data_IF_663721462547
#
_entry.id   IF_663721462547
#
_cell.length_a   1.000
_cell.length_b   1.000
_cell.length_c   1.000
_cell.angle_alpha   90.00
_cell.angle_beta   90.00
_cell.angle_gamma   90.00
#
_symmetry.space_group_name_H-M   'P 1'
#
loop_
_entity.id
_entity.type
_entity.pdbx_description
1 polymer ?
#
# COMPACT_ATOMS: atom_id res chain seq x y z
N UNK A 1 -11.32 -49.12 -2.93
CA UNK A 1 -11.81 -48.41 -4.47
C UNK A 1 -13.26 -48.30 -4.44
N UNK A 2 -13.89 -48.48 -3.43
CA UNK A 2 -15.48 -48.43 -3.60
C UNK A 2 -16.22 -47.45 -3.38
N UNK A 3 -15.81 -46.58 -3.66
CA UNK A 3 -16.29 -44.56 -3.08
C UNK A 3 -16.12 -43.37 -4.09
N UNK A 4 -15.71 -44.11 -5.71
CA UNK A 4 -15.11 -43.35 -6.83
C UNK A 4 -16.57 -42.72 -8.04
N UNK A 5 -17.31 -43.73 -7.92
CA UNK A 5 -18.34 -43.72 -9.14
C UNK A 5 -19.94 -43.95 -8.51
N UNK A 6 -20.54 -43.38 -8.95
CA UNK A 6 -22.29 -43.04 -8.69
C UNK A 6 -22.85 -44.26 -8.42
N UNK A 7 -22.38 -45.19 -9.39
CA UNK A 7 -22.63 -46.79 -9.05
C UNK A 7 -22.29 -47.73 -7.83
N UNK A 8 -21.45 -47.37 -7.09
CA UNK A 8 -20.91 -47.76 -5.99
C UNK A 8 -21.87 -47.21 -4.70
N UNK A 9 -22.81 -46.43 -4.73
CA UNK A 9 -23.66 -46.23 -4.16
C UNK A 9 -24.92 -47.41 -4.44
N UNK A 10 -25.14 -47.90 -4.96
CA UNK A 10 -26.25 -49.08 -4.98
C UNK A 10 -25.39 -50.11 -4.57
N UNK A 11 -24.31 -50.23 -3.97
CA UNK A 11 -23.29 -51.79 -3.12
C UNK A 11 -23.50 -51.28 -1.66
N UNK A 12 -24.42 -50.12 -1.31
CA UNK A 12 -24.35 -49.82 0.11
C UNK A 12 -25.83 -49.85 0.61
N UNK A 13 -25.79 -50.98 0.96
CA UNK A 13 -27.50 -51.53 1.84
C UNK A 13 -27.31 -51.23 2.99
N UNK A 14 -28.94 -50.84 3.30
CA UNK A 14 -29.55 -50.08 4.35
C UNK A 14 -30.47 -51.20 5.13
N UNK A 15 -30.13 -51.57 6.64
CA UNK A 15 -31.36 -52.15 7.30
C UNK A 15 -32.81 -51.63 7.26
N UNK A 16 -33.97 -51.66 6.87
CA UNK A 16 -35.10 -51.76 6.88
C UNK A 16 -35.70 -51.75 8.05
N UNK A 17 -37.32 -51.20 9.09
CA UNK A 17 -37.79 -51.41 10.18
C UNK A 17 -38.10 -53.32 10.11
N UNK A 18 -38.46 -53.54 9.01
CA UNK A 18 -38.21 -54.96 8.40
C UNK A 18 -37.50 -56.35 8.45
N UNK A 19 -36.25 -55.54 8.91
CA UNK A 19 -35.16 -56.52 8.59
C UNK A 19 -34.41 -56.92 7.50
N UNK A 20 -35.04 -56.48 6.52
CA UNK A 20 -34.67 -56.52 5.14
C UNK A 20 -33.52 -55.15 4.59
N UNK A 21 -32.45 -56.16 3.97
CA UNK A 21 -31.25 -55.05 3.28
C UNK A 21 -31.66 -54.71 1.75
N UNK A 22 -32.18 -52.92 2.01
CA UNK A 22 -32.22 -52.55 0.55
C UNK A 22 -31.46 -51.36 -0.02
N UNK A 23 -30.50 -51.82 -1.00
CA UNK A 23 -29.62 -50.88 -1.66
C UNK A 23 -30.05 -48.96 -1.32
N UNK A 24 -29.32 -48.05 -1.35
CA UNK A 24 -29.81 -46.98 -0.75
C UNK A 24 -29.60 -46.13 -1.65
N UNK A 25 -29.01 -46.06 -3.00
CA UNK A 25 -29.77 -45.94 -4.50
C UNK A 25 -31.04 -46.41 -4.83
N UNK A 26 -32.20 -46.83 -4.36
CA UNK A 26 -33.57 -46.91 -4.11
C UNK A 26 -34.47 -45.39 -3.79
N UNK A 27 -33.75 -45.24 -2.72
CA UNK A 27 -33.92 -43.86 -1.72
C UNK A 27 -33.36 -43.24 -1.89
N UNK A 28 -32.59 -42.62 -2.38
CA UNK A 28 -31.66 -41.13 -2.58
C UNK A 28 -31.66 -40.90 -4.21
N UNK A 29 -31.90 -39.89 -4.47
CA UNK A 29 -31.66 -39.20 -5.72
C UNK A 29 -30.25 -38.26 -5.99
N UNK A 30 -29.00 -38.16 -6.88
CA UNK A 30 -28.11 -37.72 -6.96
C UNK A 30 -28.03 -37.01 -7.71
N UNK A 31 -28.08 -35.26 -7.40
CA UNK A 31 -28.21 -34.00 -8.39
C UNK A 31 -26.74 -33.69 -7.95
N UNK A 32 -25.90 -33.82 -9.40
CA UNK A 32 -24.81 -32.45 -9.65
C UNK A 32 -24.64 -31.75 -9.77
N UNK A 33 -24.52 -30.57 -8.67
CA UNK A 33 -24.75 -29.00 -8.48
C UNK A 33 -23.08 -29.05 -8.62
N UNK A 34 -22.74 -28.07 -9.30
CA UNK A 34 -21.67 -26.83 -9.17
C UNK A 34 -21.66 -26.23 -8.41
N UNK A 35 -20.72 -26.23 -7.27
CA UNK A 35 -20.42 -25.08 -6.07
C UNK A 35 -19.19 -24.89 -5.84
N UNK A 36 -18.76 -23.45 -5.76
CA UNK A 36 -17.38 -23.73 -5.14
C UNK A 36 -16.71 -24.26 -4.04
N UNK A 37 -15.73 -24.95 -4.13
CA UNK A 37 -15.70 -25.70 -3.09
C UNK A 37 -14.56 -24.89 -2.28
N UNK A 38 -14.45 -23.73 -2.23
CA UNK A 38 -14.04 -22.23 -1.36
C UNK A 38 -14.92 -21.17 -1.44
N UNK A 39 -15.71 -21.29 0.13
CA UNK A 39 -16.06 -19.71 0.33
C UNK A 39 -15.08 -18.54 0.77
N UNK A 40 -14.20 -17.82 -0.27
CA UNK A 40 -13.47 -16.68 0.37
C UNK A 40 -14.27 -15.49 1.23
N UNK A 41 -13.95 -15.40 2.11
CA UNK A 41 -14.40 -14.39 2.91
C UNK A 41 -13.26 -13.40 3.49
N UNK A 42 -13.73 -12.08 2.90
CA UNK A 42 -13.00 -10.93 3.82
C UNK A 42 -13.55 -9.81 4.06
N UNK A 43 -13.38 -9.58 5.31
CA UNK A 43 -13.52 -8.92 6.64
C UNK A 43 -15.45 -8.71 6.71
N UNK A 44 -15.47 -10.26 7.10
CA UNK A 44 -17.09 -11.13 7.50
C UNK A 44 -17.77 -10.90 6.53
N UNK A 45 -17.72 -10.58 4.95
CA UNK A 45 -18.33 -10.52 3.74
C UNK A 45 -17.86 -11.40 2.40
N UNK A 46 -18.92 -12.13 2.09
CA UNK A 46 -18.07 -12.96 0.88
C UNK A 46 -17.65 -12.19 -0.31
N UNK A 47 -16.50 -12.53 -0.16
CA UNK A 47 -15.68 -11.60 -1.25
C UNK A 47 -14.78 -12.76 -2.44
N UNK A 48 -14.33 -12.35 -3.09
CA UNK A 48 -13.50 -12.51 -4.33
C UNK A 48 -12.11 -11.80 -4.64
N UNK A 49 -10.93 -12.91 -4.26
CA UNK A 49 -9.72 -12.40 -4.76
C UNK A 49 -9.84 -11.92 -5.99
N UNK A 50 -9.03 -10.93 -6.11
CA UNK A 50 -8.54 -10.57 -7.37
C UNK A 50 -7.46 -10.00 -7.60
N UNK A 51 -6.40 -10.84 -7.92
CA UNK A 51 -5.13 -10.41 -8.27
C UNK A 51 -4.19 -9.70 -9.40
N UNK A 52 -3.48 -9.14 -9.32
CA UNK A 52 -2.99 -7.99 -10.24
C UNK A 52 -1.94 -7.11 -10.15
N UNK A 53 -1.01 -7.24 -11.42
CA UNK A 53 0.65 -6.66 -11.46
C UNK A 53 0.52 -5.48 -12.03
N UNK A 54 0.70 -4.12 -11.56
CA UNK A 54 0.78 -3.24 -12.62
C UNK A 54 1.81 -3.29 -14.10
N UNK A 55 1.75 -2.75 -14.76
CA UNK A 55 1.70 -2.57 -16.12
C UNK A 55 3.20 -1.88 -16.05
N UNK A 56 4.12 -2.52 -17.24
CA UNK A 56 5.67 -2.04 -17.36
C UNK A 56 5.10 -0.79 -17.59
N UNK A 57 5.97 -0.13 -16.51
CA UNK A 57 6.05 1.81 -16.46
C UNK A 57 5.26 2.34 -15.60
N UNK A 58 4.36 1.74 -15.19
CA UNK A 58 3.40 2.15 -13.98
C UNK A 58 3.62 2.11 -12.74
N UNK A 59 3.36 3.22 -11.49
CA UNK A 59 3.75 2.46 -10.30
C UNK A 59 2.64 1.68 -9.61
N UNK A 60 2.80 1.28 -8.51
CA UNK A 60 1.98 0.31 -7.67
C UNK A 60 1.12 1.64 -7.34
N UNK A 61 1.00 2.83 -7.39
CA UNK A 61 0.26 3.03 -6.99
C UNK A 61 -0.89 4.00 -7.73
N UNK A 62 -0.40 3.96 -8.84
CA UNK A 62 -1.70 4.25 -10.34
C UNK A 62 -2.10 3.04 -10.26
N UNK A 63 -1.60 2.15 -10.41
CA UNK A 63 -2.55 0.75 -10.30
C UNK A 63 -3.60 0.71 -9.53
N UNK A 64 -3.12 0.96 -8.07
CA UNK A 64 -4.18 0.76 -7.25
C UNK A 64 -5.29 2.07 -7.51
N UNK A 65 -4.99 3.43 -8.04
CA UNK A 65 -5.89 4.33 -8.83
C UNK A 65 -6.61 3.91 -9.74
N UNK A 66 -6.12 3.15 -10.22
CA UNK A 66 -6.83 2.46 -11.83
C UNK A 66 -8.01 1.63 -11.64
N UNK A 67 -7.71 0.22 -10.23
CA UNK A 67 -8.53 -0.19 -9.30
C UNK A 67 -9.64 0.21 -9.17
N UNK A 68 -9.34 1.67 -7.98
CA UNK A 68 -9.91 2.47 -7.54
C UNK A 68 -11.40 2.60 -9.00
N UNK A 69 -10.86 3.66 -9.60
CA UNK A 69 -11.26 4.16 -10.89
C UNK A 69 -12.44 3.12 -11.81
N UNK A 70 -12.29 1.85 -11.92
CA UNK A 70 -13.13 0.25 -12.59
C UNK A 70 -13.63 0.07 -11.55
N UNK A 71 -13.22 -0.34 -10.50
CA UNK A 71 -14.07 -0.43 -9.32
C UNK A 71 -15.78 0.64 -9.22
N UNK A 72 -15.68 1.76 -9.36
CA UNK A 72 -16.17 2.82 -9.55
C UNK A 72 -16.97 2.71 -10.16
N UNK A 73 -17.01 2.23 -11.40
CA UNK A 73 -17.72 2.07 -12.61
C UNK A 73 -18.55 1.03 -13.16
N UNK A 74 -17.95 -0.53 -12.39
CA UNK A 74 -18.17 -1.73 -13.09
C UNK A 74 -18.71 -2.30 -11.80
N UNK A 75 -18.50 -1.66 -10.54
CA UNK A 75 -19.26 -2.57 -9.49
C UNK A 75 -20.78 -2.07 -8.88
N UNK A 76 -21.49 -2.98 -9.14
CA UNK A 76 -23.18 -2.13 -9.08
C UNK A 76 -23.45 -1.95 -7.21
N UNK A 77 -24.08 -1.07 -6.92
CA UNK A 77 -24.53 -0.48 -5.87
C UNK A 77 -24.85 -1.58 -4.90
N UNK A 78 -23.81 -1.46 -3.80
CA UNK A 78 -23.92 -2.66 -2.87
C UNK A 78 -22.56 -3.96 -2.54
N UNK A 79 -21.93 -3.59 -3.21
CA UNK A 79 -20.62 -4.39 -3.59
C UNK A 79 -19.69 -3.04 -2.93
N UNK A 80 -18.57 -3.63 -1.97
CA UNK A 80 -17.54 -2.84 -1.65
C UNK A 80 -16.33 -3.36 -2.42
N UNK A 81 -14.94 -3.19 -2.40
CA UNK A 81 -14.02 -3.53 -2.56
C UNK A 81 -12.71 -2.85 -1.00
N UNK A 82 -11.89 -4.10 -0.65
CA UNK A 82 -10.90 -3.53 -0.10
C UNK A 82 -9.84 -4.18 -0.68
N UNK A 83 -8.67 -3.30 -0.27
CA UNK A 83 -6.89 -3.88 -0.64
C UNK A 83 -6.60 -4.51 0.53
N UNK A 84 -5.60 -5.39 0.16
CA UNK A 84 -5.27 -6.62 1.12
C UNK A 84 -3.79 -6.73 1.22
N UNK A 85 -3.20 -6.79 2.40
CA UNK A 85 -1.58 -7.05 2.57
C UNK A 85 -0.74 -5.77 2.17
N UNK A 86 0.06 -5.92 1.33
CA UNK A 86 1.40 -4.67 1.21
C UNK A 86 0.10 -3.68 0.12
N UNK A 87 -0.42 -3.85 -0.37
CA UNK A 87 -1.14 -3.07 -1.42
C UNK A 87 -2.33 -1.47 -0.43
N UNK A 88 -2.46 -2.28 0.92
CA UNK A 88 -3.37 -1.54 1.85
C UNK A 88 -2.37 -0.78 2.72
N UNK A 89 -1.23 -1.59 2.99
CA UNK A 89 -0.11 -0.61 3.46
C UNK A 89 0.51 0.58 2.74
N UNK A 90 0.34 0.24 1.29
CA UNK A 90 0.61 1.09 0.34
C UNK A 90 -0.39 2.51 0.19
N UNK A 91 -0.94 2.26 0.00
CA UNK A 91 -2.15 3.09 0.25
C UNK A 91 -2.76 3.98 1.21
N UNK A 92 -2.22 3.46 2.24
CA UNK A 92 -2.29 4.55 3.82
C UNK A 92 -0.84 5.21 4.07
N UNK A 93 0.06 4.36 3.51
CA UNK A 93 1.67 5.15 3.61
C UNK A 93 1.43 6.73 2.76
N UNK A 94 1.14 6.94 1.94
CA UNK A 94 1.17 8.11 1.22
C UNK A 94 0.66 9.18 1.61
N UNK A 95 -0.43 8.95 2.50
CA UNK A 95 -0.81 10.57 3.57
C UNK A 95 0.23 10.86 4.18
N UNK A 96 0.87 9.70 4.84
CA UNK A 96 1.54 10.19 5.94
C UNK A 96 3.13 11.22 5.85
N UNK A 97 3.65 11.08 4.78
CA UNK A 97 4.80 11.29 4.20
C UNK A 97 5.13 13.17 4.21
N UNK A 98 3.45 13.57 3.61
CA UNK A 98 3.70 15.47 3.67
C UNK A 98 4.02 15.78 5.31
N UNK A 99 3.38 15.20 6.17
CA UNK A 99 2.89 15.51 7.71
C UNK A 99 4.29 15.47 7.89
N UNK A 100 4.66 14.19 8.08
CA UNK A 100 6.50 13.96 8.58
C UNK A 100 7.04 14.72 7.97
N UNK A 101 7.51 15.01 6.52
CA UNK A 101 8.11 16.56 5.80
C UNK A 101 8.21 17.79 6.65
N UNK A 102 6.50 18.34 7.05
CA UNK A 102 6.63 19.50 7.40
C UNK A 102 7.08 19.47 8.84
N UNK A 103 6.94 18.30 9.95
CA UNK A 103 7.31 18.29 11.12
C UNK A 103 8.70 18.69 11.26
N UNK A 104 9.64 17.73 10.06
CA UNK A 104 11.16 17.61 10.36
C UNK A 104 11.40 19.52 9.62
N UNK A 105 11.19 19.94 8.71
CA UNK A 105 11.05 21.19 8.12
C UNK A 105 11.09 21.71 10.02
N UNK A 106 9.77 21.45 10.23
CA UNK A 106 9.49 22.86 11.64
C UNK A 106 10.24 22.55 12.98
N UNK A 107 10.91 21.48 13.34
CA UNK A 107 11.47 21.30 14.11
C UNK A 107 13.17 21.63 13.64
N UNK A 108 13.35 21.54 12.11
CA UNK A 108 14.64 22.26 11.85
C UNK A 108 14.87 23.33 12.22
N UNK A 109 13.74 24.15 11.68
CA UNK A 109 13.36 25.50 11.79
C UNK A 109 13.76 26.36 13.32
N UNK A 110 13.02 25.56 14.34
CA UNK A 110 13.01 25.60 15.79
C UNK A 110 14.11 25.59 16.60
N UNK A 111 14.99 24.51 16.20
CA UNK A 111 15.87 24.27 17.07
C UNK A 111 17.18 25.43 15.95
N UNK A 112 17.08 25.73 14.88
CA UNK A 112 18.09 26.38 14.98
C UNK A 112 17.74 28.25 14.94
N UNK A 113 16.37 28.55 15.12
CA UNK A 113 16.04 29.85 15.88
C UNK A 113 16.61 29.94 17.49
N UNK A 114 16.45 28.65 17.61
CA UNK A 114 16.66 28.43 19.17
C UNK A 114 18.49 28.80 19.18
N UNK A 115 19.21 28.17 18.48
CA UNK A 115 20.95 28.15 18.55
C UNK A 115 21.09 29.17 18.04
N UNK A 116 20.60 30.37 16.77
CA UNK A 116 21.25 31.38 16.56
C UNK A 116 20.56 32.53 17.00
N UNK A 117 19.34 32.99 18.08
CA UNK A 117 18.69 33.33 18.88
C UNK A 117 18.56 34.32 17.76
N UNK A 118 18.07 34.38 16.39
CA UNK A 118 17.51 35.02 15.12
C UNK A 118 16.77 34.27 14.41
N UNK A 119 15.80 34.65 13.67
CA UNK A 119 14.37 33.85 12.83
C UNK A 119 15.19 34.00 11.12
N UNK A 120 15.68 35.23 10.68
CA UNK A 120 16.40 35.37 9.39
C UNK A 120 17.62 34.01 9.38
N UNK A 121 18.10 33.51 9.88
CA UNK A 121 19.47 32.39 9.33
C UNK A 121 18.24 31.28 8.98
N UNK A 122 17.44 30.58 10.36
CA UNK A 122 17.06 29.41 9.98
C UNK A 122 15.81 29.75 8.92
N UNK A 123 15.77 30.68 8.29
CA UNK A 123 14.58 30.94 6.92
C UNK A 123 15.32 30.93 5.76
N UNK A 124 16.99 31.06 5.71
CA UNK A 124 17.87 31.67 4.52
C UNK A 124 18.03 29.49 4.67
N UNK A 125 18.23 28.82 5.27
CA UNK A 125 18.38 27.55 5.19
C UNK A 125 17.13 26.91 4.70
N UNK A 126 16.12 27.20 5.33
CA UNK A 126 14.71 26.35 4.80
C UNK A 126 14.88 26.60 3.52
N UNK A 127 15.26 28.15 2.54
CA UNK A 127 15.04 28.37 1.38
C UNK A 127 15.83 27.36 0.52
N UNK A 128 17.38 26.69 1.13
CA UNK A 128 17.79 26.00 0.57
C UNK A 128 17.30 24.35 0.06
N UNK A 129 16.38 24.29 0.63
CA UNK A 129 15.96 22.77 0.91
C UNK A 129 15.05 22.70 -0.06
N UNK A 130 13.87 23.67 -0.93
CA UNK A 130 13.20 23.40 -2.20
C UNK A 130 13.93 23.16 -3.26
N UNK A 131 15.49 23.80 -2.90
CA UNK A 131 16.27 24.11 -4.12
C UNK A 131 16.99 22.86 -4.41
N UNK A 132 17.50 21.95 -3.44
CA UNK A 132 18.40 20.55 -3.45
C UNK A 132 16.60 19.90 -3.12
N UNK A 133 15.55 19.57 -2.86
CA UNK A 133 14.72 18.52 -3.46
C UNK A 133 14.38 18.75 -4.94
N UNK A 134 14.26 19.79 -5.32
CA UNK A 134 13.89 20.01 -7.17
C UNK A 134 15.01 19.35 -8.20
N UNK A 135 16.69 19.43 -7.34
CA UNK A 135 16.69 18.24 -8.02
C UNK A 135 17.27 17.41 -7.83
N UNK A 136 16.67 16.82 -6.74
CA UNK A 136 16.66 15.20 -6.34
C UNK A 136 15.22 14.33 -7.57
N UNK A 137 14.19 15.42 -7.35
CA UNK A 137 13.06 15.38 -7.79
C UNK A 137 13.15 14.87 -9.70
N UNK A 138 14.24 15.98 -9.91
CA UNK A 138 14.46 15.72 -11.60
C UNK A 138 15.10 14.88 -11.93
N UNK A 139 16.14 14.59 -11.06
CA UNK A 139 17.09 13.04 -11.36
C UNK A 139 16.15 12.02 -10.79
N UNK A 140 15.15 12.02 -10.04
CA UNK A 140 14.32 10.89 -10.24
C UNK A 140 13.61 10.17 -10.89
N UNK A 141 12.63 11.97 -11.85
CA UNK A 141 12.22 11.37 -12.48
C UNK A 141 12.70 11.26 -13.96
N UNK A 142 13.92 11.86 -14.41
CA UNK A 142 14.62 11.70 -15.35
C UNK A 142 15.34 9.94 -15.49
N UNK A 143 15.75 9.03 -14.24
CA UNK A 143 15.86 7.83 -13.92
C UNK A 143 14.34 7.25 -14.40
N UNK A 144 13.24 7.32 -14.36
CA UNK A 144 12.06 7.10 -14.47
C UNK A 144 11.85 6.07 -13.20
N UNK A 145 12.58 6.29 -11.85
CA UNK A 145 11.93 6.04 -10.51
C UNK A 145 10.84 6.43 -10.10
N UNK A 146 10.54 5.57 -9.28
CA UNK A 146 9.58 5.65 -8.60
C UNK A 146 9.18 6.05 -7.28
N UNK A 147 8.50 7.20 -7.10
CA UNK A 147 8.33 7.75 -5.96
C UNK A 147 7.82 6.46 -4.14
N UNK A 148 8.64 5.67 -4.07
CA UNK A 148 8.90 4.92 -3.37
C UNK A 148 9.01 4.86 -1.87
N UNK A 149 9.34 4.31 -0.74
CA UNK A 149 9.69 4.48 0.76
C UNK A 149 11.00 4.57 0.74
N UNK A 150 11.71 4.31 -0.20
CA UNK A 150 13.29 4.37 -0.54
C UNK A 150 14.27 5.71 -0.71
N UNK A 151 13.28 6.44 -1.79
CA UNK A 151 13.25 8.13 -2.23
C UNK A 151 12.95 8.80 -1.16
N UNK A 152 12.00 8.28 -0.47
CA UNK A 152 11.07 9.18 0.80
C UNK A 152 12.48 9.24 1.79
N UNK A 153 12.84 8.14 2.19
CA UNK A 153 13.88 8.09 3.13
C UNK A 153 15.44 8.78 2.28
N UNK A 154 15.59 8.62 1.52
CA UNK A 154 16.50 9.63 0.49
C UNK A 154 16.73 10.81 0.58
N UNK A 155 14.85 11.43 0.72
CA UNK A 155 15.04 12.79 0.17
C UNK A 155 15.09 13.23 1.79
N UNK A 156 14.72 12.62 2.70
CA UNK A 156 14.89 13.50 4.44
C UNK A 156 16.53 13.12 4.95
N UNK A 157 17.10 12.28 3.94
CA UNK A 157 18.94 12.48 4.29
C UNK A 157 19.17 13.58 3.68
N UNK A 158 18.76 13.96 2.28
CA UNK A 158 19.25 14.62 1.39
C UNK A 158 18.98 16.34 2.18
N UNK A 159 17.93 16.41 2.66
CA UNK A 159 17.31 17.59 3.37
C UNK A 159 18.58 17.47 4.48
N UNK A 160 18.93 17.00 5.61
CA UNK A 160 20.05 17.16 6.39
C UNK A 160 20.98 17.00 6.06
N UNK A 161 21.65 16.51 5.10
CA UNK A 161 23.11 17.14 3.95
C UNK A 161 23.09 18.48 3.38
N UNK A 162 21.82 18.55 3.11
CA UNK A 162 21.81 20.37 2.95
C UNK A 162 21.52 21.38 3.72
N UNK A 163 20.98 20.97 4.52
CA UNK A 163 20.98 22.05 6.24
C UNK A 163 22.25 21.73 6.27
N UNK A 164 23.15 20.82 7.07
CA UNK A 164 23.93 21.22 7.28
C UNK A 164 25.15 22.04 6.44
N UNK A 165 25.52 21.89 5.17
CA UNK A 165 25.59 22.64 3.66
C UNK A 165 25.37 24.37 4.09
N UNK A 166 24.04 24.01 4.17
CA UNK A 166 23.20 25.78 4.68
C UNK A 166 23.98 26.83 5.73
N UNK A 167 23.79 26.21 6.85
CA UNK A 167 24.09 26.57 8.30
C UNK A 167 25.56 26.65 8.10
N UNK A 168 26.58 25.77 7.25
CA UNK A 168 27.86 26.00 7.65
C UNK A 168 27.97 27.31 6.68
N UNK A 169 27.56 27.42 5.78
CA UNK A 169 27.71 28.61 4.71
C UNK A 169 26.94 30.15 5.92
N UNK A 170 26.12 30.32 6.10
CA UNK A 170 25.81 30.66 6.75
C UNK A 170 25.69 31.12 8.08
N UNK A 171 26.29 30.31 9.09
CA UNK A 171 27.78 30.34 10.33
C UNK A 171 28.59 31.16 9.89
N UNK A 172 29.29 31.19 8.48
CA UNK A 172 30.40 31.41 8.36
C UNK A 172 30.50 33.00 7.61
N UNK A 173 28.99 33.24 6.89
CA UNK A 173 28.67 34.77 6.30
C UNK A 173 28.25 35.13 7.73
N UNK A 174 27.64 35.03 8.73
CA UNK A 174 27.15 35.64 9.99
C UNK A 174 28.46 36.48 10.63
N UNK A 175 29.18 34.83 11.04
CA UNK A 175 30.71 35.42 11.12
C UNK A 175 31.37 36.63 10.71
N UNK A 176 31.51 36.43 9.58
CA UNK A 176 32.33 37.52 8.62
C UNK A 176 31.46 38.87 8.52
N UNK A 177 30.21 39.07 8.71
CA UNK A 177 28.91 40.02 8.77
C UNK A 177 29.55 40.81 9.96
N UNK A 178 30.58 40.40 11.46
CA UNK A 178 30.67 40.52 12.95
C UNK A 178 31.95 41.16 12.69
N UNK A 179 32.41 40.27 11.72
CA UNK A 179 34.18 40.58 11.84
C UNK A 179 34.54 42.03 10.84
N UNK A 180 33.61 42.30 9.92
CA UNK A 180 33.68 43.42 9.09
C UNK A 180 34.05 43.41 7.48
#
# INVERSE_FOLDING_TARGET
EDRLDVESLNNIYVRTDKGEMAPVGEFVELEKVYSSDVLNRFNLYNAISVQGTAAPGYSSGDAIQAIREVADQVLPKGYGYEFDGITREEAQTTSNTLIIFGICLLFIYLILSALYESYLIPFAVILAVPCGLMGSFLFAKAMGLENNIYLQTGIIMLIGLLSKTAILITEYAADRRRAG
#
